data_IF_141400508454
#
_entry.id   IF_141400508454
#
_cell.length_a   1.000
_cell.length_b   1.000
_cell.length_c   1.000
_cell.angle_alpha   90.00
_cell.angle_beta   90.00
_cell.angle_gamma   90.00
#
_symmetry.space_group_name_H-M   'P 1'
#
loop_
_entity.id
_entity.type
_entity.pdbx_description
1 polymer ?
#
# COMPACT_ATOMS: atom_id res chain seq x y z
N UNK A 1 14.68 10.18 10.65
CA UNK A 1 13.66 11.60 10.55
C UNK A 1 12.17 11.38 11.08
N UNK A 2 11.73 12.08 11.76
CA UNK A 2 9.89 12.45 11.93
C UNK A 2 9.80 13.71 11.78
N UNK A 3 8.26 13.38 11.32
CA UNK A 3 7.43 14.96 10.92
C UNK A 3 6.41 14.51 11.26
N UNK A 4 5.82 16.00 12.49
CA UNK A 4 4.19 15.75 12.74
C UNK A 4 3.68 16.86 12.18
N UNK A 5 2.42 16.88 11.19
CA UNK A 5 1.52 17.93 10.79
C UNK A 5 0.71 17.78 11.30
N UNK A 6 -0.58 18.62 11.35
CA UNK A 6 -1.79 18.92 11.80
C UNK A 6 -2.64 18.74 10.65
N UNK A 7 -2.04 19.82 9.93
CA UNK A 7 -2.87 20.35 8.30
C UNK A 7 -1.62 20.42 7.09
N UNK A 8 -2.67 20.44 5.90
CA UNK A 8 -1.73 20.89 5.06
C UNK A 8 -0.80 19.83 4.08
N UNK A 9 0.65 20.34 3.26
CA UNK A 9 1.62 19.62 2.36
C UNK A 9 2.46 18.96 3.22
N UNK A 10 3.08 17.80 3.42
CA UNK A 10 4.16 17.50 3.86
C UNK A 10 5.15 16.88 2.89
N UNK A 11 6.30 17.09 2.27
CA UNK A 11 7.04 16.54 1.62
C UNK A 11 8.48 16.10 2.12
N UNK A 12 9.09 14.47 2.19
CA UNK A 12 10.21 14.15 2.72
C UNK A 12 10.85 13.73 1.36
N UNK A 13 12.19 13.95 1.45
CA UNK A 13 13.23 13.28 0.63
C UNK A 13 14.13 13.00 1.23
N UNK A 14 14.57 11.90 0.82
CA UNK A 14 15.91 10.92 1.49
C UNK A 14 16.62 10.24 0.69
N UNK A 15 18.07 10.31 0.78
CA UNK A 15 18.57 9.25 0.08
C UNK A 15 18.35 7.75 0.87
N UNK A 16 19.14 7.90 2.34
CA UNK A 16 18.98 6.79 3.13
C UNK A 16 18.51 6.99 4.27
N UNK A 17 17.54 5.90 5.15
CA UNK A 17 17.95 6.07 6.34
C UNK A 17 16.60 4.97 6.84
N UNK A 18 16.00 6.13 8.12
CA UNK A 18 14.53 6.01 8.96
C UNK A 18 13.77 7.04 8.58
N UNK A 19 12.46 7.25 8.37
CA UNK A 19 11.41 8.36 7.83
C UNK A 19 10.17 7.82 8.24
N UNK A 20 9.79 8.52 9.27
CA UNK A 20 7.97 8.59 10.29
C UNK A 20 7.63 10.18 9.71
N UNK A 21 6.20 10.06 9.02
CA UNK A 21 5.72 11.04 8.49
C UNK A 21 4.25 10.61 9.66
N UNK A 22 3.88 11.70 10.46
CA UNK A 22 2.60 11.45 11.25
C UNK A 22 1.63 12.87 10.68
N UNK A 23 0.72 12.53 9.91
CA UNK A 23 -0.07 13.59 9.49
C UNK A 23 -1.86 13.76 9.78
N UNK A 24 -2.38 14.49 10.29
CA UNK A 24 -3.90 14.33 10.55
C UNK A 24 -4.66 14.57 9.54
N UNK A 25 -4.48 15.74 8.95
CA UNK A 25 -4.83 16.27 8.04
C UNK A 25 -4.17 16.76 6.72
N UNK A 26 -4.25 16.29 5.01
CA UNK A 26 -3.54 16.88 3.93
C UNK A 26 -3.77 15.63 3.12
N UNK A 27 -1.94 16.32 2.62
CA UNK A 27 -1.19 15.55 1.46
C UNK A 27 0.20 15.40 2.08
N UNK A 28 0.51 14.16 1.64
CA UNK A 28 1.88 13.71 2.16
C UNK A 28 2.71 13.20 0.97
N UNK A 29 3.44 13.36 0.76
CA UNK A 29 4.75 12.94 0.02
C UNK A 29 5.81 12.45 -0.05
N UNK A 30 6.64 10.84 0.53
CA UNK A 30 7.65 10.91 0.48
C UNK A 30 8.66 10.29 0.01
N UNK A 31 9.55 10.28 -0.46
CA UNK A 31 10.42 10.00 -1.87
C UNK A 31 11.63 9.49 -1.03
N UNK A 32 11.94 7.99 -0.82
CA UNK A 32 13.28 7.48 -0.37
C UNK A 32 13.81 6.17 -1.40
N UNK A 33 15.57 6.32 -1.57
CA UNK A 33 16.10 5.51 -2.63
C UNK A 33 16.10 4.24 -1.35
N UNK A 34 16.74 4.67 -0.47
CA UNK A 34 16.97 3.18 0.52
C UNK A 34 16.31 3.44 2.00
N UNK A 35 15.43 2.57 2.27
CA UNK A 35 15.75 2.27 4.10
C UNK A 35 13.87 2.17 4.79
N UNK A 36 13.36 2.70 5.42
CA UNK A 36 12.49 2.20 6.13
C UNK A 36 11.43 3.73 6.29
N UNK A 37 9.89 3.38 5.63
CA UNK A 37 9.08 5.01 5.68
C UNK A 37 8.08 4.11 6.62
N UNK A 38 7.78 5.22 7.11
CA UNK A 38 6.35 4.91 7.99
C UNK A 38 5.68 6.06 7.76
N UNK A 39 4.36 5.84 7.37
CA UNK A 39 3.52 6.86 7.51
C UNK A 39 2.54 6.65 7.97
N UNK A 40 1.91 8.07 8.94
CA UNK A 40 0.44 7.69 9.19
C UNK A 40 -0.20 9.07 8.96
N UNK A 41 -1.70 8.47 8.71
CA UNK A 41 -2.43 9.48 8.29
C UNK A 41 -3.78 9.32 8.69
N UNK A 42 -4.79 10.38 9.45
CA UNK A 42 -5.64 10.41 9.71
C UNK A 42 -6.95 10.83 8.56
N UNK A 43 -6.73 12.13 7.41
CA UNK A 43 -7.64 12.34 6.42
C UNK A 43 -6.48 12.72 5.42
N UNK A 44 -6.79 12.06 4.01
CA UNK A 44 -6.55 12.59 2.73
C UNK A 44 -5.57 12.03 2.10
N UNK A 45 -4.27 12.27 1.42
CA UNK A 45 -4.02 12.03 0.24
C UNK A 45 -1.97 11.79 0.83
N UNK A 46 -1.72 10.17 0.69
CA UNK A 46 -0.72 9.97 0.86
C UNK A 46 -0.01 9.47 -0.53
N UNK A 47 1.40 9.63 -1.10
CA UNK A 47 1.80 9.03 -1.45
C UNK A 47 3.69 8.78 -0.90
N UNK A 48 3.79 7.26 -1.09
CA UNK A 48 5.11 6.85 -1.10
C UNK A 48 5.98 6.32 -2.41
N UNK A 49 7.35 6.90 -2.71
CA UNK A 49 7.97 6.16 -3.38
C UNK A 49 9.41 5.91 -3.00
N UNK A 50 9.25 4.83 -3.21
CA UNK A 50 11.12 3.66 -2.38
C UNK A 50 11.46 3.30 -3.42
N UNK A 51 12.95 3.19 -3.61
CA UNK A 51 13.29 1.94 -4.77
C UNK A 51 13.36 1.07 -3.81
N UNK A 52 14.43 1.31 -2.69
CA UNK A 52 14.40 -0.35 -1.76
C UNK A 52 14.17 -0.24 0.25
N UNK A 53 13.69 -1.12 0.19
CA UNK A 53 13.35 -1.55 1.42
C UNK A 53 11.82 -1.49 2.17
N UNK A 54 11.55 -1.24 3.00
CA UNK A 54 10.43 -1.08 4.06
C UNK A 54 9.48 -0.04 4.01
N UNK A 55 8.16 -0.04 3.49
CA UNK A 55 7.54 0.93 3.45
C UNK A 55 6.04 0.72 4.31
N UNK A 56 5.98 1.14 5.44
CA UNK A 56 4.35 1.33 6.04
C UNK A 56 3.45 2.29 5.99
N UNK A 57 2.37 1.89 5.57
CA UNK A 57 1.37 3.38 5.20
C UNK A 57 0.31 3.03 6.44
N UNK A 58 -0.30 3.68 7.29
CA UNK A 58 -1.34 3.51 8.15
C UNK A 58 -2.22 4.23 7.84
N UNK A 59 -3.69 4.92 7.27
CA UNK A 59 -4.31 5.92 6.95
C UNK A 59 -6.38 5.28 7.71
N UNK A 60 -6.57 5.94 7.91
CA UNK A 60 -7.85 6.07 8.46
C UNK A 60 -8.75 6.33 7.18
N UNK A 61 -8.64 7.70 6.39
CA UNK A 61 -9.55 7.71 5.41
C UNK A 61 -9.07 8.20 4.35
N UNK A 62 -8.88 8.36 3.29
CA UNK A 62 -8.68 8.87 1.89
C UNK A 62 -7.81 8.30 0.58
N UNK A 63 -7.05 8.56 0.02
CA UNK A 63 -5.98 7.94 -0.97
C UNK A 63 -4.25 7.67 -0.86
N UNK A 64 -4.27 6.67 -0.60
CA UNK A 64 -2.38 5.92 -0.49
C UNK A 64 -2.59 5.35 -1.79
N UNK A 65 -1.36 5.87 -2.28
CA UNK A 65 -0.02 5.34 -3.50
C UNK A 65 1.23 5.03 -2.94
N UNK A 66 1.12 3.49 -3.26
CA UNK A 66 2.37 3.14 -2.71
C UNK A 66 3.52 2.47 -4.42
N UNK A 67 4.57 3.33 -4.59
CA UNK A 67 5.31 2.91 -5.57
C UNK A 67 6.76 2.15 -4.95
N UNK A 68 6.71 0.68 -5.02
CA UNK A 68 8.56 0.61 -4.92
C UNK A 68 8.97 -0.48 -5.58
N UNK A 69 10.13 -0.19 -5.98
CA UNK A 69 10.91 -0.65 -7.11
C UNK A 69 11.54 -2.20 -5.93
N UNK A 70 11.88 -2.11 -4.65
CA UNK A 70 12.11 -3.69 -3.93
C UNK A 70 11.69 -3.63 -3.09
N UNK A 71 11.27 -4.82 -2.03
CA UNK A 71 11.16 -4.86 -0.71
C UNK A 71 9.42 -5.01 -0.26
N UNK A 72 9.43 -4.57 1.22
CA UNK A 72 8.19 -4.66 1.55
C UNK A 72 7.15 -4.11 1.76
N UNK A 73 6.38 -3.88 1.72
CA UNK A 73 5.22 -2.63 1.25
C UNK A 73 3.74 -3.32 2.47
N UNK A 74 3.34 -2.74 3.56
CA UNK A 74 2.14 -2.71 4.11
C UNK A 74 1.83 -1.44 4.03
N UNK A 75 0.48 -1.85 3.52
CA UNK A 75 -0.79 -0.37 3.72
C UNK A 75 -2.20 -0.83 4.10
N UNK A 76 -2.16 -0.20 5.60
CA UNK A 76 -3.38 -0.53 6.34
C UNK A 76 -4.23 0.73 5.71
N UNK A 77 -5.59 0.29 5.84
CA UNK A 77 -6.13 1.83 5.27
C UNK A 77 -7.67 1.47 6.00
N UNK A 78 -8.46 2.37 6.86
CA UNK A 78 -9.97 2.33 6.91
C UNK A 78 -11.05 1.96 5.99
N UNK A 79 -10.71 3.28 5.00
CA UNK A 79 -11.97 3.75 4.10
C UNK A 79 -10.90 4.60 3.26
N UNK A 80 -11.15 4.60 1.60
CA UNK A 80 -10.81 5.14 0.50
C UNK A 80 -10.25 3.90 -0.37
N UNK A 81 -9.32 5.13 -1.47
CA UNK A 81 -8.51 4.27 -2.26
C UNK A 81 -7.08 3.98 -1.65
N UNK A 82 -6.96 2.60 -2.35
CA UNK A 82 -5.21 2.09 -2.07
C UNK A 82 -4.69 1.16 -3.62
N UNK A 83 -3.85 2.28 -3.96
CA UNK A 83 -3.09 1.75 -4.87
C UNK A 83 -1.47 1.36 -4.30
N UNK A 84 -1.26 0.35 -4.79
CA UNK A 84 0.19 -0.22 -4.49
C UNK A 84 0.78 -1.02 -6.23
N UNK A 85 1.66 -0.42 -6.11
CA UNK A 85 2.85 -0.74 -6.93
C UNK A 85 4.13 -1.13 -6.81
N UNK A 86 4.47 -2.65 -7.11
CA UNK A 86 5.53 -3.66 -6.74
C UNK A 86 6.35 -3.83 -8.25
N UNK A 87 7.53 -3.67 -8.07
CA UNK A 87 8.78 -4.30 -8.80
C UNK A 87 8.52 -5.77 -8.26
N UNK A 88 9.30 -5.69 -6.76
CA UNK A 88 9.68 -6.83 -6.41
C UNK A 88 9.98 -7.22 -4.78
N UNK A 89 9.21 -8.11 -3.98
CA UNK A 89 9.38 -8.40 -2.99
C UNK A 89 7.90 -8.84 -2.39
N UNK A 90 6.82 -8.15 -1.12
CA UNK A 90 6.20 -8.94 -0.45
C UNK A 90 5.56 -7.35 0.01
N UNK A 91 3.77 -7.55 -0.95
CA UNK A 91 3.19 -6.45 -0.68
C UNK A 91 2.03 -7.20 0.27
N UNK A 92 1.38 -6.50 1.38
CA UNK A 92 0.78 -6.65 2.09
C UNK A 92 -0.38 -5.33 2.44
N UNK A 93 -1.57 -5.13 1.97
CA UNK A 93 -2.59 -4.47 1.89
C UNK A 93 -3.69 -5.20 2.70
N UNK A 94 -4.07 -3.96 3.82
CA UNK A 94 -5.49 -4.15 4.63
C UNK A 94 -6.13 -3.10 4.34
N UNK A 95 -7.52 -3.38 3.90
CA UNK A 95 -8.45 -2.26 3.52
C UNK A 95 -9.89 -3.15 4.41
N UNK A 96 -10.55 -2.08 5.14
CA UNK A 96 -11.88 -2.15 5.64
C UNK A 96 -12.88 -2.11 4.42
N UNK A 97 -13.04 -0.93 3.55
CA UNK A 97 -13.51 -0.49 2.53
C UNK A 97 -12.93 0.97 1.73
N UNK A 98 -14.10 0.44 0.54
CA UNK A 98 -13.36 0.91 -0.35
C UNK A 98 -12.61 0.10 -1.89
N UNK A 99 -12.10 1.04 -2.43
CA UNK A 99 -10.92 0.36 -3.98
C UNK A 99 -9.68 0.11 -3.47
N UNK A 100 -8.96 -1.17 -3.40
CA UNK A 100 -7.92 -1.94 -3.32
C UNK A 100 -6.98 -2.35 -4.97
N UNK A 101 -5.97 -1.50 -5.43
CA UNK A 101 -5.75 -2.05 -6.96
C UNK A 101 -3.69 -2.22 -6.16
N UNK A 102 -3.50 -3.09 -6.54
CA UNK A 102 -2.78 -4.42 -6.26
C UNK A 102 -1.34 -4.38 -7.79
N UNK A 103 -0.43 -3.96 -8.47
CA UNK A 103 0.49 -4.62 -9.15
C UNK A 103 1.42 -4.56 -8.91
N UNK A 104 1.66 -5.75 -9.20
CA UNK A 104 2.55 -6.71 -8.68
C UNK A 104 3.95 -7.14 -9.74
N UNK A 105 5.27 -7.54 -10.15
CA UNK A 105 5.58 -7.81 -10.99
C UNK A 105 6.07 -9.40 -10.78
N UNK A 106 6.96 -8.81 -9.49
CA UNK A 106 7.27 -10.82 -8.56
C UNK A 106 7.14 -10.94 -7.64
N UNK A 107 6.67 -11.36 -6.70
CA UNK A 107 7.01 -12.10 -5.19
C UNK A 107 5.87 -12.45 -4.58
N UNK A 108 5.45 -11.80 -3.24
CA UNK A 108 4.17 -12.28 -2.51
C UNK A 108 3.21 -11.12 -2.60
N UNK A 109 2.14 -11.17 -2.85
CA UNK A 109 0.78 -10.41 -2.60
C UNK A 109 -0.19 -10.67 -1.84
N UNK A 110 -0.35 -10.17 -0.34
CA UNK A 110 -1.46 -10.19 0.71
C UNK A 110 -2.76 -9.17 0.15
N UNK A 111 -4.06 -9.45 0.10
CA UNK A 111 -4.67 -8.73 -0.08
C UNK A 111 -5.96 -8.91 0.91
N UNK A 112 -6.05 -8.75 1.89
CA UNK A 112 -7.33 -8.89 2.79
C UNK A 112 -8.13 -7.42 2.87
N UNK A 113 -9.68 -7.62 2.57
CA UNK A 113 -10.45 -6.75 2.79
C UNK A 113 -11.94 -7.10 3.11
N UNK A 114 -12.53 -5.96 3.67
CA UNK A 114 -14.14 -6.88 4.09
C UNK A 114 -14.79 -5.75 2.93
N UNK A 115 -14.80 -5.14 2.29
CA UNK A 115 -16.32 -4.56 1.48
C UNK A 115 -16.32 -3.56 0.63
N UNK A 116 -15.92 -4.18 -0.61
CA UNK A 116 -15.07 -3.24 -2.04
C UNK A 116 -15.03 -3.78 -2.97
N UNK A 117 -13.98 -3.36 -3.76
CA UNK A 117 -13.51 -3.69 -5.08
C UNK A 117 -12.46 -3.81 -5.07
N UNK A 118 -11.82 -5.12 -5.58
CA UNK A 118 -10.63 -4.94 -5.69
C UNK A 118 -9.76 -5.82 -6.83
N UNK A 119 -8.49 -5.10 -7.36
CA UNK A 119 -7.82 -5.35 -8.45
C UNK A 119 -6.65 -5.58 -8.20
N UNK A 120 -6.09 -7.19 -8.01
CA UNK A 120 -4.68 -7.91 -8.06
C UNK A 120 -4.35 -7.87 -9.19
N UNK A 121 -3.08 -8.02 -9.90
CA UNK A 121 -2.41 -7.95 -10.78
C UNK A 121 -0.68 -8.46 -10.79
N UNK A 122 -0.57 -9.79 -10.82
CA UNK A 122 0.83 -10.20 -10.58
C UNK A 122 1.35 -10.95 -12.13
N UNK A 123 2.13 -10.64 -12.22
CA UNK A 123 3.00 -11.66 -13.28
C UNK A 123 3.72 -12.69 -12.85
N UNK A 124 4.54 -12.93 -11.63
CA UNK A 124 4.93 -13.90 -11.17
C UNK A 124 4.94 -14.07 -9.64
N UNK A 125 4.75 -15.13 -9.00
CA UNK A 125 4.31 -15.39 -7.52
C UNK A 125 3.33 -15.71 -6.71
N UNK A 126 3.42 -15.93 -5.41
CA UNK A 126 1.98 -16.00 -4.79
C UNK A 126 1.11 -14.85 -4.78
N UNK A 127 -0.24 -15.19 -4.88
CA UNK A 127 -0.96 -14.42 -4.95
C UNK A 127 -2.41 -14.55 -3.92
N UNK A 128 -2.43 -13.97 -2.40
CA UNK A 128 -3.75 -14.70 -1.57
C UNK A 128 -4.46 -13.28 -1.46
N UNK A 129 -5.96 -13.28 -1.67
CA UNK A 129 -6.60 -12.15 -1.76
C UNK A 129 -7.57 -13.23 -0.41
N UNK A 130 -8.06 -12.78 0.16
CA UNK A 130 -9.28 -12.81 1.23
C UNK A 130 -10.06 -11.68 1.21
N UNK A 131 -11.69 -11.68 1.20
CA UNK A 131 -12.45 -10.67 0.76
C UNK A 131 -13.83 -11.22 1.45
N UNK A 132 -14.54 -10.68 2.76
CA UNK A 132 -16.12 -10.84 2.99
C UNK A 132 -17.16 -10.13 2.10
N UNK A 133 -16.99 -9.36 1.44
CA UNK A 133 -17.94 -8.65 0.62
C UNK A 133 -18.22 -8.00 -0.71
N UNK A 134 -17.94 -7.79 -2.13
CA UNK A 134 -17.68 -7.33 -2.88
C UNK A 134 -17.19 -7.98 -3.75
N UNK A 135 -16.18 -7.07 -4.55
CA UNK A 135 -15.89 -7.59 -5.89
C UNK A 135 -14.35 -8.54 -5.75
N UNK A 136 -13.99 -9.43 -6.32
CA UNK A 136 -12.12 -9.39 -6.58
C UNK A 136 -12.54 -10.20 -8.38
N UNK A 137 -11.09 -8.80 -8.64
CA UNK A 137 -10.64 -9.55 -9.63
C UNK A 137 -9.06 -10.20 -9.34
N UNK A 138 -8.68 -10.96 -10.06
CA UNK A 138 -7.05 -11.86 -9.46
C UNK A 138 -6.44 -12.25 -10.72
N UNK A 139 -5.67 -11.43 -11.43
CA UNK A 139 -4.92 -11.85 -12.91
C UNK A 139 -3.63 -12.03 -12.33
N UNK A 140 -3.34 -12.70 -12.72
CA UNK A 140 -1.78 -13.63 -12.73
C UNK A 140 -1.37 -14.40 -13.82
N UNK A 141 -0.31 -14.07 -14.56
CA UNK A 141 0.49 -14.56 -15.54
C UNK A 141 1.20 -16.20 -15.77
N UNK A 142 2.02 -16.35 -14.02
CA UNK A 142 2.03 -17.75 -13.18
C UNK A 142 2.42 -17.21 -12.24
N UNK A 143 2.50 -18.94 -11.33
CA UNK A 143 2.45 -18.77 -9.69
C UNK A 143 1.24 -18.84 -9.41
N UNK A 144 1.10 -19.21 -8.07
CA UNK A 144 0.07 -19.10 -7.27
C UNK A 144 -0.68 -18.72 -6.78
N UNK A 145 -2.43 -18.80 -6.91
CA UNK A 145 -3.37 -18.36 -6.52
C UNK A 145 -4.07 -18.30 -6.00
N UNK A 146 -4.62 -17.82 -4.51
CA UNK A 146 -5.22 -18.25 -3.23
C UNK A 146 -6.25 -17.57 -3.71
N UNK A 147 -8.20 -17.82 -3.54
CA UNK A 147 -8.96 -16.36 -2.91
C UNK A 147 -9.78 -16.97 -2.63
N UNK A 148 -10.38 -16.07 -1.16
CA UNK A 148 -11.07 -16.82 -0.45
C UNK A 148 -11.95 -15.98 -0.10
N UNK A 149 -13.50 -15.68 -0.64
CA UNK A 149 -14.52 -14.75 -1.13
C UNK A 149 -15.73 -15.47 -0.13
N UNK A 150 -16.25 -15.29 1.23
CA UNK A 150 -17.34 -15.45 1.61
C UNK A 150 -18.38 -14.76 0.53
N UNK A 151 -19.33 -15.52 -0.25
CA UNK A 151 -20.21 -14.82 -1.10
C UNK A 151 -21.40 -14.95 -0.36
#
# INVERSE_FOLDING_TARGET
>A
MSLISSTGHVTVISSTGYITVISSTGYVTVISSTGYVTVISSTGYVTVISSTGYVTVISSTGYVTVISSTGYVTVISSTGYVTVISSTGYVTVISSTGYVTVISSTGYVTVIYSTGYDTVISSTGYVTVISSTGYVTVIASSGYKFCYCDL
#
